data_IF_522160164895
#
_entry.id   IF_522160164895
#
_cell.length_a   1.000
_cell.length_b   1.000
_cell.length_c   1.000
_cell.angle_alpha   90.00
_cell.angle_beta   90.00
_cell.angle_gamma   90.00
#
_symmetry.space_group_name_H-M   'P 1'
#
loop_
_entity.id
_entity.type
_entity.pdbx_description
1 polymer ?
#
# COMPACT_ATOMS: atom_id res chain seq x y z
N UNK A 1 -9.92 -1.65 -15.52
CA UNK A 1 -10.12 -2.69 -15.54
C UNK A 1 -10.54 -2.62 -13.93
N UNK A 2 -11.78 -2.35 -13.65
CA UNK A 2 -12.32 -2.04 -12.33
C UNK A 2 -13.55 -2.51 -12.53
N UNK A 3 -13.99 -3.87 -12.83
CA UNK A 3 -15.52 -4.42 -12.57
C UNK A 3 -15.37 -5.50 -11.47
N UNK A 4 -14.57 -5.09 -10.65
CA UNK A 4 -14.53 -5.91 -9.19
C UNK A 4 -15.50 -4.92 -8.27
N UNK A 5 -16.47 -5.84 -7.85
CA UNK A 5 -17.64 -4.72 -7.06
C UNK A 5 -16.60 -4.21 -5.88
N UNK A 6 -17.23 -3.56 -5.15
CA UNK A 6 -16.34 -2.31 -4.06
C UNK A 6 -15.58 -3.27 -3.44
N UNK A 7 -16.53 -4.30 -2.83
CA UNK A 7 -16.29 -5.38 -1.71
C UNK A 7 -14.68 -5.74 -1.90
N UNK A 8 -14.67 -6.78 -3.20
CA UNK A 8 -13.26 -6.74 -3.82
C UNK A 8 -12.09 -6.01 -3.65
N UNK A 9 -12.41 -4.78 -3.86
CA UNK A 9 -10.74 -3.80 -4.21
C UNK A 9 -10.85 -3.43 -2.74
N UNK A 10 -11.62 -3.12 -1.84
CA UNK A 10 -12.03 -3.14 -0.14
C UNK A 10 -10.71 -4.39 0.43
N UNK A 11 -11.22 -5.86 0.07
CA UNK A 11 -10.83 -7.44 0.48
C UNK A 11 -9.43 -6.75 0.21
N UNK A 12 -9.24 -6.37 -1.33
CA UNK A 12 -7.56 -6.61 -1.73
C UNK A 12 -6.58 -5.27 -0.83
N UNK A 13 -7.35 -4.09 -0.65
CA UNK A 13 -6.65 -2.86 0.02
C UNK A 13 -6.50 -3.70 1.62
N UNK A 14 -7.17 -3.98 2.42
CA UNK A 14 -7.03 -4.87 3.65
C UNK A 14 -6.06 -6.06 3.13
N UNK A 15 -5.71 -6.66 2.38
CA UNK A 15 -4.75 -7.94 2.31
C UNK A 15 -3.40 -6.87 2.11
N UNK A 16 -3.38 -6.19 1.23
CA UNK A 16 -2.19 -5.49 1.03
C UNK A 16 -1.33 -4.38 2.26
N UNK A 17 -2.61 -4.04 3.27
CA UNK A 17 -2.65 -3.38 4.58
C UNK A 17 -1.98 -4.27 5.60
N UNK A 18 -2.85 -5.43 5.50
CA UNK A 18 -2.55 -6.82 6.67
C UNK A 18 -0.99 -7.02 5.82
N UNK A 19 -0.54 -7.71 4.75
CA UNK A 19 0.66 -7.77 4.24
C UNK A 19 1.59 -6.75 4.94
N UNK A 20 1.56 -4.96 4.87
CA UNK A 20 2.27 -4.73 5.06
C UNK A 20 3.11 -4.55 6.58
N UNK A 21 1.79 -4.52 7.51
CA UNK A 21 1.69 -4.52 8.56
C UNK A 21 2.50 -5.93 9.21
N UNK A 22 2.55 -6.97 8.87
CA UNK A 22 3.16 -8.21 8.80
C UNK A 22 4.85 -7.99 8.43
N UNK A 23 5.51 -7.48 7.24
CA UNK A 23 6.42 -6.96 6.54
C UNK A 23 7.20 -5.94 7.56
N UNK A 24 6.60 -4.69 7.78
CA UNK A 24 6.60 -4.38 9.09
C UNK A 24 7.02 -4.51 10.65
N UNK A 25 6.58 -5.58 10.80
CA UNK A 25 6.40 -6.20 11.91
C UNK A 25 7.62 -7.14 12.27
N UNK A 26 8.16 -7.79 10.92
CA UNK A 26 9.33 -8.83 10.51
C UNK A 26 10.84 -7.63 10.51
N UNK A 27 10.41 -6.43 10.31
CA UNK A 27 11.41 -5.40 9.91
C UNK A 27 12.02 -4.70 11.11
N UNK A 28 11.11 -4.63 11.63
CA UNK A 28 11.32 -3.62 13.08
C UNK A 28 12.54 -4.42 13.93
N UNK A 29 12.28 -5.41 14.26
CA UNK A 29 13.95 -6.36 15.31
C UNK A 29 15.14 -6.21 14.55
N UNK A 30 14.65 -6.48 13.25
CA UNK A 30 16.17 -6.60 12.29
C UNK A 30 16.56 -4.76 11.74
N UNK A 31 15.78 -4.08 12.77
CA UNK A 31 16.97 -2.35 12.63
C UNK A 31 17.33 -2.38 14.32
N UNK A 32 16.83 -3.27 15.13
CA UNK A 32 17.43 -3.26 16.91
C UNK A 32 18.91 -4.13 16.35
N UNK A 33 19.68 -4.26 15.09
CA UNK A 33 20.89 -5.17 15.18
C UNK A 33 21.69 -4.14 14.70
N UNK A 34 23.40 -4.13 15.46
CA UNK A 34 24.23 -2.86 14.89
C UNK A 34 24.82 -3.54 13.74
N UNK A 35 24.05 -3.32 12.53
CA UNK A 35 24.86 -3.58 11.24
C UNK A 35 24.11 -2.31 10.18
N UNK A 36 24.98 -2.80 8.81
CA UNK A 36 24.58 -1.64 8.17
C UNK A 36 23.20 -1.43 7.41
N UNK A 37 22.26 -0.30 7.92
CA UNK A 37 20.90 -0.11 8.17
C UNK A 37 20.23 0.45 6.57
N UNK A 38 20.72 1.15 5.29
CA UNK A 38 21.16 1.62 4.53
C UNK A 38 20.23 1.05 3.62
N UNK A 39 20.58 -0.53 2.98
CA UNK A 39 19.72 -1.23 2.43
C UNK A 39 18.76 -1.66 3.05
N UNK A 40 18.38 -1.78 4.09
CA UNK A 40 17.30 -2.24 4.93
C UNK A 40 16.66 -1.17 4.93
N UNK A 41 16.71 0.21 5.31
CA UNK A 41 15.79 1.24 5.30
C UNK A 41 15.31 1.72 3.67
N UNK A 42 16.20 1.22 2.76
CA UNK A 42 15.56 1.86 1.60
C UNK A 42 14.74 0.52 0.63
N UNK A 43 14.83 -1.16 1.74
CA UNK A 43 14.03 -1.67 1.29
C UNK A 43 12.23 -1.66 1.54
N UNK A 44 12.69 -1.30 3.24
CA UNK A 44 11.51 -0.53 4.14
C UNK A 44 10.03 0.01 2.94
N UNK A 45 11.49 1.03 2.86
CA UNK A 45 10.85 2.57 2.33
C UNK A 45 10.06 2.34 1.51
N UNK A 46 10.40 1.55 0.19
CA UNK A 46 9.84 1.36 -1.20
C UNK A 46 8.25 0.03 -0.97
N UNK A 47 8.41 -0.88 0.47
CA UNK A 47 8.06 -1.59 0.69
C UNK A 47 6.65 -0.81 0.95
N UNK A 48 6.67 0.16 1.90
CA UNK A 48 5.67 0.50 2.28
C UNK A 48 5.12 1.85 1.46
N UNK A 49 6.11 2.21 0.43
CA UNK A 49 5.67 3.19 -0.74
C UNK A 49 4.88 2.59 -1.41
N UNK A 50 4.86 1.16 -1.97
CA UNK A 50 4.19 0.30 -2.48
C UNK A 50 2.54 -0.09 -1.68
N UNK A 51 2.45 0.29 -0.29
CA UNK A 51 1.37 -0.37 0.00
C UNK A 51 0.76 1.06 0.23
N UNK A 52 1.15 1.97 0.19
CA UNK A 52 0.15 2.98 0.46
C UNK A 52 0.10 3.52 -0.88
N UNK A 53 0.84 3.75 -1.98
CA UNK A 53 0.49 4.18 -3.23
C UNK A 53 -1.39 3.23 -3.62
N UNK A 54 -1.11 1.94 -3.47
CA UNK A 54 -2.32 1.01 -3.60
C UNK A 54 -3.37 1.70 -3.23
N UNK A 55 -3.71 1.92 -1.83
CA UNK A 55 -4.63 2.88 -1.21
C UNK A 55 -5.02 4.45 -1.64
N UNK A 56 -3.65 5.01 -2.34
CA UNK A 56 -4.14 6.08 -2.97
C UNK A 56 -5.76 5.67 -4.11
N UNK A 57 -5.54 4.79 -4.56
CA UNK A 57 -6.63 4.39 -5.99
C UNK A 57 -8.49 4.27 -4.72
N UNK A 58 -8.12 4.26 -3.50
CA UNK A 58 -9.62 4.26 -2.85
C UNK A 58 -10.06 5.72 -2.75
N UNK A 59 -9.55 7.00 -3.52
CA UNK A 59 -9.83 8.45 -3.26
C UNK A 59 -10.45 8.33 -4.25
N UNK A 60 -11.24 7.64 -5.35
CA UNK A 60 -12.03 7.74 -6.58
C UNK A 60 -13.76 6.96 -5.84
N UNK A 61 -14.56 8.29 -5.32
CA UNK A 61 -15.93 7.68 -4.82
C UNK A 61 -16.88 7.86 -6.42
N UNK A 62 -18.17 7.21 -5.73
CA UNK A 62 -18.98 6.55 -6.80
C UNK A 62 -19.92 8.26 -7.10
N UNK A 63 -19.57 9.24 -6.59
CA UNK A 63 -19.62 10.65 -7.15
C UNK A 63 -18.65 12.03 -7.44
N UNK A 64 -17.87 10.91 -8.31
CA UNK A 64 -16.36 12.34 -8.56
C UNK A 64 -16.85 12.18 -9.85
N UNK A 65 -16.78 13.35 -10.88
CA UNK A 65 -16.85 14.08 -11.99
C UNK A 65 -15.64 12.86 -12.50
N UNK A 66 -16.18 12.44 -13.88
CA UNK A 66 -15.45 11.53 -15.07
C UNK A 66 -13.92 11.84 -15.04
N UNK A 67 -13.66 13.34 -15.30
CA UNK A 67 -12.18 13.40 -15.79
C UNK A 67 -11.19 13.23 -14.17
N UNK A 68 -11.61 13.10 -12.59
CA UNK A 68 -11.14 12.66 -11.76
C UNK A 68 -10.82 11.34 -11.58
N UNK A 69 -11.66 11.01 -11.94
CA UNK A 69 -11.85 9.18 -12.11
C UNK A 69 -10.68 8.63 -13.04
N UNK A 70 -10.57 9.11 -14.33
CA UNK A 70 -9.81 8.89 -15.73
C UNK A 70 -8.04 9.26 -14.65
N UNK A 71 -8.03 10.44 -14.04
CA UNK A 71 -6.82 11.05 -12.94
C UNK A 71 -6.17 9.82 -12.52
N UNK A 72 -7.21 9.45 -11.68
CA UNK A 72 -6.65 8.43 -10.63
C UNK A 72 -6.92 6.81 -11.04
N UNK A 73 -7.14 6.83 -11.84
CA UNK A 73 -6.98 5.28 -12.86
C UNK A 73 -5.74 4.87 -13.48
#
# INVERSE_FOLDING_TARGET
>A
FVDLGRLWQIGKFVGIVFWLGLMLRCILPAFKVKTDKNLLALFTASVVAIGLLYGAGFFCGERTHISVMEYWR
#
